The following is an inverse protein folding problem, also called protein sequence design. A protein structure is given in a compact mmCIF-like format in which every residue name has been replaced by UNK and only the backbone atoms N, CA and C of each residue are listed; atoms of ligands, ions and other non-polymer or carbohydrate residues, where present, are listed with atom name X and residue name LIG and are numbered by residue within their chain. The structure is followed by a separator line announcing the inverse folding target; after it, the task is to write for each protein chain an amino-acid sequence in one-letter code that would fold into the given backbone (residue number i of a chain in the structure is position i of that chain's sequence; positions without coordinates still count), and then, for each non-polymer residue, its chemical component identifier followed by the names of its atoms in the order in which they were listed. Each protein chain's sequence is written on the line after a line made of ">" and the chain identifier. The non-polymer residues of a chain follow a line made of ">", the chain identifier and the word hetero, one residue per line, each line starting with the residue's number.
data_IF_494251789835
#
_entry.id   IF_494251789835
#
_cell.length_a   1.000
_cell.length_b   1.000
_cell.length_c   1.000
_cell.angle_alpha   90.00
_cell.angle_beta   90.00
_cell.angle_gamma   90.00
#
_symmetry.space_group_name_H-M   'P 1'
#
loop_
_entity.id
_entity.type
_entity.pdbx_description
1 polymer ?
#
# COMPACT_ATOMS: atom_id res chain seq x y z
N UNK A 1 42.89 24.53 7.52
CA UNK A 1 42.29 23.19 6.76
C UNK A 1 42.58 22.98 5.11
N UNK A 2 43.90 21.83 4.98
CA UNK A 2 44.11 21.81 3.69
C UNK A 2 43.08 22.14 2.13
N UNK A 3 43.22 23.34 1.70
CA UNK A 3 42.43 23.31 0.48
C UNK A 3 41.99 22.39 -0.50
N UNK A 4 42.72 21.19 -0.49
CA UNK A 4 42.53 19.97 -1.12
C UNK A 4 41.09 19.36 -0.36
N UNK A 5 41.12 18.96 0.82
CA UNK A 5 39.31 18.96 1.31
C UNK A 5 38.32 19.63 1.13
N UNK A 6 38.02 20.83 0.61
CA UNK A 6 37.35 21.89 -0.21
C UNK A 6 37.21 21.51 -1.26
N UNK A 7 38.15 21.11 -2.07
CA UNK A 7 38.23 21.14 -3.85
C UNK A 7 37.44 19.62 -3.68
N UNK A 8 37.44 18.24 -2.47
CA UNK A 8 37.25 16.98 -3.05
C UNK A 8 35.46 17.33 -2.67
N UNK A 9 35.00 18.18 -1.41
CA UNK A 9 34.17 18.57 -1.55
C UNK A 9 33.28 19.22 -2.27
N UNK A 10 33.89 20.14 -3.10
CA UNK A 10 33.54 20.69 -4.50
C UNK A 10 33.18 19.75 -5.85
N UNK A 11 34.08 18.74 -5.59
CA UNK A 11 33.68 17.77 -6.80
C UNK A 11 32.55 16.95 -7.11
N UNK A 12 32.68 17.05 -5.43
CA UNK A 12 31.18 16.07 -4.79
C UNK A 12 30.20 16.67 -5.21
N UNK A 13 30.19 18.10 -4.80
CA UNK A 13 29.32 19.41 -5.69
C UNK A 13 28.86 19.71 -6.85
N UNK A 14 30.00 19.37 -7.95
CA UNK A 14 29.81 19.92 -8.66
C UNK A 14 29.47 18.81 -9.76
N UNK A 15 30.01 17.92 -9.52
CA UNK A 15 29.41 16.62 -10.28
C UNK A 15 28.06 15.73 -9.25
N UNK A 16 27.80 16.78 -8.29
CA UNK A 16 26.81 16.49 -7.38
C UNK A 16 25.46 16.46 -7.67
N UNK A 17 24.69 17.09 -8.66
CA UNK A 17 23.29 17.04 -9.52
C UNK A 17 23.22 15.60 -9.77
N UNK A 18 23.61 15.29 -11.13
CA UNK A 18 23.55 13.97 -11.41
C UNK A 18 23.91 12.85 -10.59
N UNK A 19 24.87 12.53 -10.17
CA UNK A 19 25.28 11.40 -9.18
C UNK A 19 24.16 11.59 -7.91
N UNK A 20 23.67 12.49 -6.95
CA UNK A 20 22.36 11.90 -6.42
C UNK A 20 21.32 12.25 -6.72
N UNK A 21 21.00 12.49 -7.73
CA UNK A 21 19.57 12.25 -8.62
C UNK A 21 19.56 10.80 -9.26
N UNK A 22 20.93 10.05 -9.81
CA UNK A 22 21.34 8.80 -10.49
C UNK A 22 20.99 7.78 -8.78
N UNK A 23 21.63 8.47 -7.65
CA UNK A 23 21.15 7.43 -6.00
C UNK A 23 20.27 6.99 -6.06
N UNK A 24 19.30 8.03 -6.42
CA UNK A 24 17.94 8.15 -6.03
C UNK A 24 17.21 6.88 -6.29
N UNK A 25 17.34 7.15 -7.84
CA UNK A 25 16.94 5.58 -8.47
C UNK A 25 17.92 4.36 -8.11
N UNK A 26 19.09 4.26 -7.39
CA UNK A 26 19.58 3.12 -7.26
C UNK A 26 19.07 1.80 -6.28
N UNK A 27 19.54 0.73 -6.48
CA UNK A 27 18.57 -0.52 -5.59
C UNK A 27 19.64 -0.90 -4.87
N UNK A 28 19.61 -1.86 -3.86
CA UNK A 28 20.46 -2.24 -2.99
C UNK A 28 21.52 -3.11 -3.75
N UNK A 29 22.76 -2.94 -3.76
CA UNK A 29 23.99 -3.68 -4.48
C UNK A 29 24.67 -2.80 -5.68
N UNK A 30 23.70 -1.37 -5.96
CA UNK A 30 24.36 -0.67 -6.61
C UNK A 30 25.20 0.35 -6.33
N UNK A 31 26.01 0.44 -6.95
CA UNK A 31 26.89 1.45 -6.74
C UNK A 31 27.01 2.84 -5.65
N UNK A 32 25.53 2.89 -5.82
CA UNK A 32 25.21 4.52 -5.49
C UNK A 32 24.14 4.15 -4.43
N UNK A 33 23.87 3.07 -4.45
CA UNK A 33 22.85 2.74 -2.97
C UNK A 33 23.16 3.26 -1.62
N UNK A 34 24.62 3.14 -1.20
CA UNK A 34 25.57 4.10 -0.11
C UNK A 34 25.14 5.61 -0.16
N UNK A 35 25.07 6.22 -0.92
CA UNK A 35 25.02 7.06 -1.33
C UNK A 35 23.06 7.77 -1.14
N UNK A 36 22.32 6.92 -1.77
CA UNK A 36 21.32 6.94 -1.43
C UNK A 36 20.97 6.85 0.03
N UNK A 37 21.03 6.08 0.89
CA UNK A 37 20.45 5.78 1.93
C UNK A 37 21.37 6.43 3.41
N UNK A 38 22.89 6.62 2.93
CA UNK A 38 23.75 7.71 3.49
C UNK A 38 23.56 9.23 3.56
N UNK A 39 23.38 9.33 2.71
CA UNK A 39 23.58 10.55 2.44
C UNK A 39 21.94 11.40 2.10
N UNK A 40 21.26 10.94 1.12
CA UNK A 40 20.61 12.03 0.39
C UNK A 40 19.02 11.59 0.93
N UNK A 41 18.82 10.67 1.91
CA UNK A 41 17.59 10.07 2.74
C UNK A 41 17.97 10.96 3.77
N UNK A 42 19.05 10.88 4.53
CA UNK A 42 19.41 11.42 5.85
C UNK A 42 18.73 13.22 5.66
N UNK A 43 20.05 13.44 4.76
CA UNK A 43 19.92 15.28 3.97
C UNK A 43 18.41 15.52 4.34
N UNK A 44 17.27 15.00 3.29
CA UNK A 44 16.00 15.05 3.06
C UNK A 44 15.45 15.15 4.22
N UNK A 45 15.31 14.20 5.19
CA UNK A 45 15.17 13.83 6.54
C UNK A 45 14.97 14.80 7.40
N UNK A 46 16.28 15.35 7.67
CA UNK A 46 17.11 16.87 8.09
C UNK A 46 16.37 17.77 8.06
N UNK A 47 15.60 17.85 7.22
CA UNK A 47 14.73 18.78 6.91
C UNK A 47 13.37 18.70 7.71
N UNK A 48 13.05 18.01 7.63
CA UNK A 48 11.37 17.25 8.44
C UNK A 48 11.32 18.16 9.65
N UNK A 49 10.93 18.96 10.02
CA UNK A 49 10.47 20.01 11.27
C UNK A 49 9.38 19.34 12.27
N UNK A 50 8.43 19.16 11.66
CA UNK A 50 7.26 18.55 12.12
C UNK A 50 7.38 17.12 12.61
N UNK A 51 6.50 16.77 13.11
CA UNK A 51 6.36 15.48 13.53
C UNK A 51 5.60 14.79 12.47
N UNK A 52 4.46 15.89 11.79
CA UNK A 52 3.52 15.54 10.85
C UNK A 52 4.29 14.89 9.28
N UNK A 53 5.53 16.12 8.82
CA UNK A 53 6.43 15.82 7.72
C UNK A 53 7.42 14.54 8.34
N UNK A 54 7.66 14.62 9.12
CA UNK A 54 8.29 13.42 9.60
C UNK A 54 8.08 11.99 9.23
N UNK A 55 6.55 11.54 10.15
CA UNK A 55 5.73 10.79 9.54
C UNK A 55 5.51 10.67 8.36
N UNK A 56 5.08 11.30 7.57
CA UNK A 56 4.96 11.41 6.36
C UNK A 56 6.31 10.62 5.64
N UNK A 57 7.48 11.17 6.27
CA UNK A 57 9.08 10.98 5.33
C UNK A 57 8.76 9.29 5.84
N UNK A 58 9.25 8.73 6.85
CA UNK A 58 8.88 7.73 7.53
C UNK A 58 7.92 6.77 6.63
N UNK A 59 7.12 6.99 6.82
CA UNK A 59 5.83 5.92 6.14
C UNK A 59 6.29 6.16 4.66
N UNK A 60 7.06 6.95 3.82
CA UNK A 60 7.16 7.18 2.69
C UNK A 60 8.53 5.90 2.70
N UNK A 61 9.46 6.70 3.05
CA UNK A 61 10.82 5.23 3.35
C UNK A 61 10.64 3.99 3.43
N UNK A 62 9.32 3.64 4.38
CA UNK A 62 9.06 2.13 5.04
C UNK A 62 8.16 1.65 3.00
N UNK A 63 7.63 2.80 2.30
CA UNK A 63 7.25 2.18 1.54
C UNK A 63 8.91 2.15 0.16
N UNK A 64 9.31 2.52 -0.13
CA UNK A 64 10.37 2.91 -0.87
C UNK A 64 11.06 1.23 -0.74
N UNK A 65 11.05 0.50 0.91
CA UNK A 65 11.81 -0.47 1.06
C UNK A 65 11.12 -1.74 0.54
N UNK A 66 9.85 -1.08 0.54
CA UNK A 66 9.02 -2.70 0.24
C UNK A 66 9.11 -2.62 -1.73
N UNK A 67 9.58 -1.43 -2.32
CA UNK A 67 9.03 -0.68 -3.20
C UNK A 67 10.70 -1.70 -3.98
N UNK A 68 11.73 -1.05 -3.18
CA UNK A 68 13.11 -2.09 -3.56
C UNK A 68 13.04 -3.45 -3.43
N UNK A 69 12.51 -4.03 -2.41
CA UNK A 69 12.44 -5.43 -2.70
C UNK A 69 11.76 -5.87 -3.90
N UNK A 70 10.70 -5.18 -3.94
CA UNK A 70 9.87 -6.10 -5.02
C UNK A 70 10.47 -5.81 -6.37
N UNK A 71 11.34 -4.91 -6.74
CA UNK A 71 12.31 -4.56 -8.32
C UNK A 71 13.68 -5.44 -7.82
N UNK A 72 13.73 -6.09 -6.94
CA UNK A 72 15.07 -7.14 -6.48
C UNK A 72 13.79 -8.09 -7.04
N UNK A 73 13.22 -8.66 -6.41
CA UNK A 73 12.24 -9.95 -6.68
C UNK A 73 12.18 -10.00 -8.06
N UNK A 74 11.38 -9.36 -8.93
CA UNK A 74 11.28 -9.21 -9.87
C UNK A 74 12.36 -9.26 -11.27
N UNK A 75 13.68 -8.66 -10.20
CA UNK A 75 15.02 -8.89 -10.62
C UNK A 75 15.86 -10.62 -10.91
N UNK A 76 15.12 -11.62 -10.25
CA UNK A 76 15.35 -12.49 -9.36
C UNK A 76 17.19 -12.26 -8.38
N UNK A 77 16.72 -11.20 -7.85
CA UNK A 77 18.36 -10.43 -7.24
C UNK A 77 17.60 -10.72 -5.81
N UNK A 78 16.73 -10.89 -5.28
CA UNK A 78 16.32 -10.54 -3.61
C UNK A 78 17.15 -12.04 -3.21
N UNK A 79 18.38 -11.44 -2.88
CA UNK A 79 19.05 -12.64 -1.40
C UNK A 79 18.29 -12.40 -0.65
N UNK A 80 18.54 -13.44 0.23
CA UNK A 80 17.95 -13.81 2.25
C UNK A 80 19.13 -12.35 2.78
N UNK A 81 19.70 -11.91 2.35
CA UNK A 81 20.83 -10.81 2.80
C UNK A 81 20.33 -9.37 2.53
N UNK A 82 19.68 -9.12 1.51
CA UNK A 82 18.81 -8.09 0.68
C UNK A 82 17.51 -7.99 1.49
N UNK A 83 16.45 -8.98 1.52
CA UNK A 83 15.46 -9.59 2.13
C UNK A 83 15.27 -8.91 3.63
N UNK A 84 16.72 -9.46 4.54
CA UNK A 84 16.59 -9.30 5.73
C UNK A 84 16.96 -8.27 6.19
N UNK A 85 18.05 -7.42 4.83
CA UNK A 85 18.18 -5.75 5.36
C UNK A 85 17.18 -4.66 4.65
N UNK A 86 16.28 -5.00 3.74
CA UNK A 86 15.26 -4.26 3.75
C UNK A 86 14.32 -4.63 4.52
N UNK A 87 13.73 -5.53 5.03
CA UNK A 87 12.46 -5.60 6.06
C UNK A 87 13.26 -5.33 7.12
N UNK A 88 14.04 -5.28 7.95
CA UNK A 88 14.82 -4.30 8.85
C UNK A 88 14.29 -2.73 8.77
N UNK A 89 15.32 -2.49 7.65
CA UNK A 89 14.94 -1.11 7.40
C UNK A 89 13.22 -0.41 6.84
N UNK A 90 12.35 -1.38 6.23
CA UNK A 90 11.28 -1.27 6.42
C UNK A 90 10.00 -0.98 7.64
N UNK A 91 10.51 -1.77 8.93
CA UNK A 91 10.44 -1.73 9.89
C UNK A 91 10.73 -0.33 10.75
N UNK A 92 11.66 -0.50 10.57
CA UNK A 92 12.08 1.01 11.30
C UNK A 92 11.78 2.24 11.04
N UNK A 93 11.42 2.37 9.81
CA UNK A 93 10.28 3.07 9.15
C UNK A 93 8.86 3.18 9.21
N UNK A 94 8.08 1.93 9.39
CA UNK A 94 6.95 2.10 9.92
C UNK A 94 6.80 1.99 11.29
N UNK A 95 7.64 1.71 12.47
CA UNK A 95 7.66 2.26 13.46
C UNK A 95 7.81 3.10 13.65
N UNK A 96 8.73 4.06 13.40
CA UNK A 96 9.30 5.33 13.45
C UNK A 96 7.63 6.39 13.04
N UNK A 97 7.11 6.02 11.83
CA UNK A 97 6.19 6.64 11.30
C UNK A 97 4.90 6.69 12.41
N UNK A 98 4.25 5.55 13.20
CA UNK A 98 3.31 4.85 13.72
C UNK A 98 3.62 5.86 14.97
N UNK A 99 5.30 5.83 15.41
CA UNK A 99 4.86 6.94 16.93
C UNK A 99 5.03 7.69 16.88
N UNK A 100 4.87 8.60 15.22
CA UNK A 100 5.24 9.88 15.33
C UNK A 100 3.50 10.11 15.32
N UNK A 101 2.50 9.35 14.48
CA UNK A 101 1.03 9.48 14.32
C UNK A 101 0.69 9.22 15.03
N UNK A 102 0.91 8.37 16.61
CA UNK A 102 0.49 8.10 17.60
C UNK A 102 1.10 9.42 18.39
N UNK A 103 1.94 10.40 17.99
CA UNK A 103 1.98 11.79 19.25
C UNK A 103 1.91 12.48 18.84
N UNK A 104 0.86 12.26 17.50
CA UNK A 104 0.20 13.51 16.81
C UNK A 104 -1.16 13.52 17.33
N UNK A 105 -1.74 12.10 17.25
CA UNK A 105 -3.39 11.80 17.61
C UNK A 105 -3.10 12.53 19.37
N UNK A 106 -2.12 11.95 20.34
CA UNK A 106 -1.63 12.29 21.85
C UNK A 106 -1.59 14.03 22.16
N UNK A 107 -1.27 14.42 21.28
CA UNK A 107 -0.81 16.15 20.80
C UNK A 107 -2.51 16.60 20.60
N UNK A 108 -3.65 15.82 20.23
CA UNK A 108 -4.74 16.65 20.56
C UNK A 108 -5.34 17.32 18.98
N UNK A 109 -4.50 16.34 17.53
CA UNK A 109 -4.85 16.36 16.15
C UNK A 109 -4.82 14.96 15.88
N UNK A 110 -6.09 14.24 16.10
CA UNK A 110 -6.65 13.01 15.65
C UNK A 110 -6.89 13.07 14.26
N UNK A 111 -7.53 14.03 13.68
CA UNK A 111 -8.04 14.42 12.15
C UNK A 111 -6.27 13.91 11.51
N UNK A 112 -5.21 15.12 11.75
CA UNK A 112 -3.69 14.57 11.08
C UNK A 112 -3.15 13.05 11.33
N UNK A 113 -3.70 12.83 12.69
CA UNK A 113 -3.02 11.11 13.03
C UNK A 113 -4.12 10.16 11.74
N UNK A 114 -5.56 10.42 11.94
CA UNK A 114 -6.30 9.70 10.96
C UNK A 114 -5.71 9.61 9.88
N UNK A 115 -5.51 10.64 9.18
CA UNK A 115 -5.46 11.09 7.85
C UNK A 115 -4.04 10.56 7.43
N UNK A 116 -3.03 10.79 8.17
CA UNK A 116 -1.32 9.78 8.28
C UNK A 116 -1.59 8.17 8.45
N UNK A 117 -2.40 8.02 9.44
CA UNK A 117 -2.55 6.52 9.78
C UNK A 117 -3.64 5.35 8.40
N UNK A 118 -4.29 6.13 8.21
CA UNK A 118 -4.95 5.88 6.45
C UNK A 118 -3.80 5.79 5.71
N UNK A 119 -3.25 6.49 4.89
CA UNK A 119 -2.26 6.68 3.98
C UNK A 119 -1.03 5.58 4.27
N UNK A 120 -0.58 5.70 5.78
CA UNK A 120 0.49 4.24 5.90
C UNK A 120 -0.47 3.08 5.58
N UNK A 121 -1.55 2.86 5.93
CA UNK A 121 -2.32 1.12 5.85
C UNK A 121 -2.25 1.12 4.66
N UNK A 122 -3.32 1.88 3.44
CA UNK A 122 -3.15 2.13 2.48
C UNK A 122 -2.21 1.39 1.42
N UNK A 123 -0.79 2.55 1.81
CA UNK A 123 0.70 2.18 1.44
C UNK A 123 1.37 1.00 1.48
N UNK A 124 1.12 0.35 2.87
CA UNK A 124 1.60 -0.74 3.23
C UNK A 124 0.32 -2.19 2.32
N UNK A 125 -0.24 -2.17 2.51
CA UNK A 125 -1.79 -2.90 2.19
C UNK A 125 -0.89 -3.47 0.75
N UNK A 126 -1.76 -1.83 0.00
CA UNK A 126 -1.20 -2.55 -1.66
C UNK A 126 0.69 -2.78 -2.01
N UNK A 127 1.32 -2.67 -1.22
CA UNK A 127 2.58 -2.97 -1.10
C UNK A 127 2.94 -4.26 -0.83
N UNK A 128 2.20 -4.61 -0.03
CA UNK A 128 1.76 -6.04 0.47
C UNK A 128 1.24 -7.09 -0.45
N UNK A 129 0.31 -6.40 -1.17
CA UNK A 129 -0.30 -7.64 -2.33
C UNK A 129 0.40 -7.43 -3.16
N UNK A 130 1.11 -6.58 -3.83
CA UNK A 130 2.20 -6.93 -4.52
C UNK A 130 3.16 -7.62 -4.79
N UNK A 131 3.70 -7.58 -3.38
CA UNK A 131 4.96 -8.51 -2.92
C UNK A 131 4.40 -9.94 -3.24
N UNK A 132 3.35 -10.10 -2.82
CA UNK A 132 2.66 -11.53 -2.97
C UNK A 132 1.95 -12.07 -3.54
N UNK A 133 2.42 -11.45 -4.70
CA UNK A 133 1.90 -11.70 -6.39
C UNK A 133 2.79 -12.08 -7.16
N UNK A 134 4.40 -11.29 -6.67
CA UNK A 134 5.55 -11.56 -7.08
C UNK A 134 5.96 -13.30 -6.91
N UNK A 135 6.55 -13.95 -8.31
CA UNK A 135 6.79 -15.04 -8.52
C UNK A 135 8.29 -15.62 -7.69
N UNK A 136 8.49 -15.42 -6.92
CA UNK A 136 9.86 -15.28 -6.19
C UNK A 136 9.46 -16.61 -5.44
N UNK A 137 10.61 -17.50 -5.10
CA UNK A 137 10.40 -18.60 -4.75
C UNK A 137 11.26 -18.04 -3.09
N UNK A 138 12.03 -16.97 -2.72
CA UNK A 138 12.67 -16.60 -1.42
C UNK A 138 11.37 -16.33 -0.82
N UNK A 139 11.58 -15.70 0.63
CA UNK A 139 11.08 -15.83 2.01
C UNK A 139 10.75 -14.01 1.27
N UNK A 140 9.92 -13.81 1.63
CA UNK A 140 8.70 -12.45 1.70
C UNK A 140 8.96 -11.44 3.10
N UNK A 141 9.24 -10.70 3.03
CA UNK A 141 9.28 -9.73 3.98
C UNK A 141 8.10 -9.65 4.65
N UNK A 142 7.65 -10.03 5.57
CA UNK A 142 6.48 -9.68 6.66
C UNK A 142 6.06 -8.09 6.70
N UNK A 143 5.11 -8.10 6.11
CA UNK A 143 4.00 -6.57 6.14
C UNK A 143 2.98 -6.81 7.21
N UNK A 144 2.30 -7.90 7.34
CA UNK A 144 0.87 -8.01 7.85
C UNK A 144 1.15 -7.63 9.72
N UNK A 145 1.98 -7.02 10.05
CA UNK A 145 2.11 -6.89 11.82
C UNK A 145 2.18 -5.07 11.15
N UNK A 146 2.62 -4.62 10.25
CA UNK A 146 2.47 -3.27 10.40
C UNK A 146 1.34 -2.54 9.73
N UNK A 147 0.52 -3.50 8.90
CA UNK A 147 -0.62 -3.08 8.36
C UNK A 147 -1.67 -3.11 9.18
N UNK A 148 -1.55 -4.26 10.25
CA UNK A 148 -2.46 -4.17 11.09
C UNK A 148 -2.81 -2.95 12.19
N UNK A 149 -0.98 -3.08 12.12
CA UNK A 149 -1.37 -1.62 13.29
C UNK A 149 -1.17 -0.36 13.30
N UNK A 150 -1.31 -0.09 11.78
CA UNK A 150 -1.44 1.11 10.92
C UNK A 150 -2.86 1.16 11.16
N UNK A 151 -3.66 0.17 10.35
CA UNK A 151 -5.14 0.03 10.62
C UNK A 151 -5.83 0.33 11.97
N UNK A 152 -5.17 -0.44 13.00
CA UNK A 152 -5.41 0.14 14.43
C UNK A 152 -5.29 1.63 15.45
N UNK A 153 -4.45 2.08 14.74
CA UNK A 153 -4.02 3.97 14.59
C UNK A 153 -4.68 4.34 13.96
N UNK A 154 -5.14 3.94 12.90
CA UNK A 154 -6.27 5.07 11.86
C UNK A 154 -7.48 4.79 12.54
N UNK A 155 -8.28 3.25 13.21
CA UNK A 155 -9.35 3.63 13.87
C UNK A 155 -9.51 4.29 14.44
N UNK A 156 -8.63 3.89 16.01
CA UNK A 156 -8.46 4.92 17.03
C UNK A 156 -8.50 6.01 17.38
N UNK A 157 -7.89 6.74 15.80
CA UNK A 157 -7.77 8.23 15.80
C UNK A 157 -8.80 9.06 14.77
N UNK A 158 -9.64 7.94 14.17
CA UNK A 158 -10.77 8.14 13.54
C UNK A 158 -12.17 8.65 14.28
N UNK A 159 -11.97 7.62 15.74
CA UNK A 159 -12.60 7.43 16.45
C UNK A 159 -12.51 8.62 17.22
N UNK A 160 -11.13 9.53 17.50
CA UNK A 160 -11.05 10.63 18.50
C UNK A 160 -11.86 11.90 17.56
N UNK A 161 -11.25 11.81 16.32
CA UNK A 161 -11.47 13.06 15.75
C UNK A 161 -12.96 12.87 15.68
N UNK A 162 -13.62 12.11 14.90
CA UNK A 162 -15.34 12.06 15.40
C UNK A 162 -15.87 13.06 16.39
N UNK A 163 -15.01 11.97 18.03
CA UNK A 163 -15.30 12.61 19.06
C UNK A 163 -15.21 14.40 19.60
N UNK A 164 -13.74 14.77 18.92
CA UNK A 164 -13.87 16.30 18.99
C UNK A 164 -14.43 17.09 18.24
N UNK A 165 -15.45 15.91 17.34
CA UNK A 165 -16.12 17.02 15.95
C UNK A 165 -17.74 16.12 16.35
N UNK A 166 -18.30 16.20 17.80
CA UNK A 166 -19.42 15.84 17.25
C UNK A 166 -20.56 16.30 17.95
N UNK A 167 -20.39 18.07 17.77
CA UNK A 167 -21.37 19.19 17.99
C UNK A 167 -22.48 19.02 16.47
N UNK A 168 -23.15 19.64 16.23
CA UNK A 168 -24.08 19.57 14.68
C UNK A 168 -23.04 20.55 13.61
N UNK A 169 -22.18 21.60 14.21
CA UNK A 169 -21.74 22.43 13.74
C UNK A 169 -20.17 21.94 12.91
N UNK A 170 -19.31 21.20 14.46
CA UNK A 170 -18.25 20.54 13.80
C UNK A 170 -18.43 19.14 12.77
N UNK A 171 -19.36 18.57 13.10
CA UNK A 171 -19.73 16.82 12.83
C UNK A 171 -20.22 17.47 11.19
N UNK A 172 -20.42 18.60 10.69
CA UNK A 172 -20.90 19.35 9.14
C UNK A 172 -19.72 20.05 8.64
N UNK A 173 -18.64 20.43 9.53
CA UNK A 173 -17.81 20.87 9.15
C UNK A 173 -16.30 19.66 8.64
N UNK A 174 -16.52 18.57 9.48
CA UNK A 174 -15.77 17.17 9.71
C UNK A 174 -16.54 16.77 8.24
N UNK A 175 -17.39 16.08 7.90
CA UNK A 175 -18.38 15.62 6.47
C UNK A 175 -17.90 15.92 5.98
N UNK A 176 -18.07 18.01 5.37
CA UNK A 176 -17.27 18.76 4.23
C UNK A 176 -15.98 18.28 4.00
N UNK A 177 -15.42 18.87 5.16
CA UNK A 177 -13.80 18.38 4.93
C UNK A 177 -13.41 17.11 4.69
N UNK A 178 -14.00 16.13 4.89
CA UNK A 178 -13.71 14.70 4.32
C UNK A 178 -14.00 14.26 2.96
N UNK A 179 -15.32 14.82 2.41
CA UNK A 179 -15.94 14.60 1.17
C UNK A 179 -14.68 15.81 0.11
N UNK A 180 -14.55 17.01 0.70
CA UNK A 180 -13.80 17.50 -0.16
C UNK A 180 -12.02 17.11 -0.13
N UNK A 181 -11.77 16.58 0.39
CA UNK A 181 -10.04 15.35 0.46
C UNK A 181 -10.82 14.31 -0.03
N UNK A 182 -11.51 13.47 0.03
CA UNK A 182 -12.22 12.52 -1.11
C UNK A 182 -12.16 13.01 -2.56
N UNK A 183 -12.90 14.36 -2.61
CA UNK A 183 -12.85 14.44 -4.34
C UNK A 183 -11.45 15.45 -5.00
N UNK A 184 -10.82 15.63 -3.87
CA UNK A 184 -9.77 16.25 -4.47
C UNK A 184 -8.67 14.68 -5.01
N UNK A 185 -8.63 14.07 -3.93
CA UNK A 185 -7.68 13.05 -3.87
C UNK A 185 -8.02 11.84 -5.46
N UNK A 186 -9.47 11.56 -5.40
CA UNK A 186 -10.30 10.86 -6.97
C UNK A 186 -9.93 11.86 -7.97
N UNK A 187 -9.86 13.06 -8.05
CA UNK A 187 -9.66 13.98 -8.79
C UNK A 187 -8.34 13.77 -9.45
N UNK A 188 -7.65 13.89 -8.20
CA UNK A 188 -5.90 13.93 -8.55
C UNK A 188 -5.45 12.27 -9.57
N UNK A 189 -5.93 11.89 -8.68
CA UNK A 189 -5.62 10.02 -9.20
C UNK A 189 -6.41 10.00 -11.09
N UNK A 190 -7.22 10.63 -11.65
CA UNK A 190 -7.99 10.58 -12.30
C UNK A 190 -7.15 10.93 -13.41
N UNK A 191 -7.04 12.55 -13.79
CA UNK A 191 -6.04 13.27 -14.11
C UNK A 191 -4.52 12.69 -14.55
N UNK A 192 -3.70 11.70 -12.70
CA UNK A 192 -2.70 10.74 -13.43
C UNK A 192 -2.88 10.02 -14.45
N UNK A 193 -4.16 9.45 -14.37
CA UNK A 193 -4.28 7.69 -15.18
C UNK A 193 -4.91 8.64 -16.95
N UNK A 194 -5.17 10.02 -16.45
CA UNK A 194 -5.29 10.56 -18.26
C UNK A 194 -3.92 10.76 -18.92
N UNK A 195 -2.91 11.17 -18.28
CA UNK A 195 -1.58 11.37 -18.81
C UNK A 195 -1.19 10.21 -19.47
N UNK A 196 -0.03 11.04 -20.28
CA UNK A 196 0.23 9.71 -21.72
C UNK A 196 1.39 9.02 -21.09
N UNK A 197 1.50 8.13 -21.01
CA UNK A 197 2.25 7.32 -20.94
C UNK A 197 2.00 6.12 -19.72
N UNK A 198 0.71 6.21 -18.93
CA UNK A 198 0.27 5.18 -18.13
C UNK A 198 -0.41 3.85 -18.99
N UNK A 199 -0.15 2.67 -18.59
CA UNK A 199 -0.52 1.47 -19.74
C UNK A 199 -2.00 1.13 -19.61
N UNK A 200 -2.32 0.60 -20.36
CA UNK A 200 -4.08 0.33 -20.37
C UNK A 200 -4.75 -0.66 -19.28
N UNK A 201 -3.95 -1.65 -19.31
CA UNK A 201 -3.74 -2.38 -18.21
C UNK A 201 -3.94 -1.83 -16.58
N UNK A 202 -2.77 -0.64 -16.83
CA UNK A 202 -2.82 -0.23 -15.37
C UNK A 202 -4.09 1.37 -14.63
N UNK A 203 -4.70 1.84 -16.18
CA UNK A 203 -5.79 2.65 -16.48
C UNK A 203 -6.93 1.53 -15.32
N UNK A 204 -7.17 0.47 -16.39
CA UNK A 204 -8.11 -0.36 -16.07
C UNK A 204 -9.00 -0.41 -14.81
N UNK A 205 -7.25 -1.04 -13.78
CA UNK A 205 -7.44 -1.33 -12.65
C UNK A 205 -7.68 -0.66 -11.59
N UNK A 206 -6.46 0.94 -12.15
CA UNK A 206 -7.18 1.75 -10.71
C UNK A 206 -8.22 2.25 -11.15
N UNK A 207 -8.68 2.13 -12.60
CA UNK A 207 -10.09 3.13 -12.46
C UNK A 207 -11.13 1.92 -11.54
N UNK A 208 -11.11 0.95 -11.97
CA UNK A 208 -11.54 -0.10 -10.53
C UNK A 208 -12.00 0.04 -9.16
N UNK A 209 -10.62 0.63 -8.95
CA UNK A 209 -10.67 1.05 -7.58
C UNK A 209 -11.47 2.81 -7.03
N UNK A 210 -11.19 3.69 -8.45
CA UNK A 210 -11.60 4.73 -8.34
C UNK A 210 -13.08 4.76 -8.48
N UNK A 211 -13.81 3.61 -8.92
CA UNK A 211 -15.35 4.06 -9.20
C UNK A 211 -15.43 3.32 -7.97
N UNK A 212 -15.29 2.34 -7.08
CA UNK A 212 -15.30 2.39 -5.80
C UNK A 212 -15.56 3.56 -4.84
N UNK A 213 -14.56 3.96 -4.70
CA UNK A 213 -14.34 5.06 -4.16
C UNK A 213 -15.28 6.69 -4.86
N UNK A 214 -15.39 6.51 -5.90
CA UNK A 214 -16.80 7.84 -6.41
C UNK A 214 -18.10 7.36 -5.77
N UNK A 215 -18.41 5.83 -5.86
CA UNK A 215 -19.91 5.57 -5.35
C UNK A 215 -19.94 6.13 -3.80
N UNK A 216 -18.75 5.79 -2.50
CA UNK A 216 -18.48 5.87 -1.44
C UNK A 216 -18.86 7.55 -1.21
N UNK A 217 -18.24 8.36 -2.37
CA UNK A 217 -18.33 9.81 -2.06
C UNK A 217 -19.40 10.23 -2.63
N UNK A 218 -20.17 9.87 -3.51
CA UNK A 218 -21.49 9.94 -3.78
C UNK A 218 -22.98 10.02 -2.89
N UNK A 219 -22.57 8.32 -2.06
CA UNK A 219 -23.17 8.28 -1.02
C UNK A 219 -23.26 8.97 0.43
N UNK A 220 -21.57 9.33 0.31
CA UNK A 220 -21.48 10.39 1.56
C UNK A 220 -22.14 11.94 1.16
N UNK A 221 -22.58 12.34 -0.31
CA UNK A 221 -22.66 13.83 -0.76
C UNK A 221 -24.33 13.56 -0.13
N UNK A 222 -24.99 12.54 -0.77
CA UNK A 222 -26.09 11.84 -0.23
C UNK A 222 -26.76 12.54 1.24
N UNK A 223 -26.08 11.29 1.85
CA UNK A 223 -26.07 11.67 3.40
C UNK A 223 -25.95 13.09 3.88
N UNK A 224 -24.85 13.42 3.42
CA UNK A 224 -24.64 15.41 3.86
C UNK A 224 -25.78 15.89 3.64
N UNK A 225 -26.52 15.84 2.38
CA UNK A 225 -27.58 16.73 2.06
C UNK A 225 -28.81 16.51 3.00
N UNK A 226 -28.46 15.42 3.26
CA UNK A 226 -29.64 14.95 4.57
C UNK A 226 -29.17 15.46 5.95
N UNK A 227 -28.37 15.94 5.97
CA UNK A 227 -27.84 16.63 7.34
C UNK A 227 -27.10 15.57 8.71
N UNK A 228 -27.41 14.31 7.61
CA UNK A 228 -26.78 12.85 8.38
C UNK A 228 -25.27 13.04 8.50
N UNK A 229 -24.54 13.75 9.20
CA UNK A 229 -23.09 14.39 8.81
C UNK A 229 -22.39 13.16 9.10
N UNK A 230 -22.71 12.26 10.46
CA UNK A 230 -21.86 11.57 10.83
C UNK A 230 -21.58 9.85 9.89
N UNK A 231 -22.73 9.45 9.39
CA UNK A 231 -22.99 8.88 7.73
C UNK A 231 -21.84 9.59 6.70
N UNK A 232 -21.88 10.98 6.72
CA UNK A 232 -21.58 11.09 5.48
C UNK A 232 -20.27 11.29 5.87
N UNK A 233 -19.46 11.86 6.69
CA UNK A 233 -18.15 11.53 7.23
C UNK A 233 -17.58 10.16 7.35
N UNK A 234 -18.15 9.22 7.84
CA UNK A 234 -17.96 7.60 7.62
C UNK A 234 -17.92 7.06 6.09
N UNK A 235 -19.05 7.43 5.02
CA UNK A 235 -18.49 6.93 3.85
C UNK A 235 -17.63 8.11 2.88
N UNK A 236 -17.52 9.53 3.57
CA UNK A 236 -16.17 9.74 2.52
C UNK A 236 -15.29 9.67 3.40
N UNK A 237 -14.60 9.26 4.53
CA UNK A 237 -13.39 8.44 4.70
C UNK A 237 -13.49 7.10 4.21
N UNK A 238 -14.04 6.14 4.30
CA UNK A 238 -14.29 4.81 3.28
C UNK A 238 -13.82 5.59 1.74
N UNK A 239 -14.31 6.41 1.28
CA UNK A 239 -13.93 6.95 -0.39
C UNK A 239 -12.75 7.46 -0.55
N UNK A 240 -12.00 8.26 0.70
CA UNK A 240 -10.63 8.40 0.78
C UNK A 240 -9.46 7.47 1.17
N UNK A 241 -9.75 6.42 1.91
CA UNK A 241 -9.16 5.26 1.59
C UNK A 241 -9.46 4.45 0.36
N UNK A 242 -10.51 4.38 -0.22
CA UNK A 242 -10.44 3.49 -2.03
C UNK A 242 -9.50 4.45 -2.58
N UNK A 243 -9.36 5.87 -2.63
CA UNK A 243 -9.39 6.83 -3.53
C UNK A 243 -7.57 6.42 -3.35
N UNK A 244 -7.14 6.66 -2.29
CA UNK A 244 -5.70 6.36 -1.92
C UNK A 244 -5.47 4.92 -2.42
N UNK A 245 -5.52 3.78 -2.23
CA UNK A 245 -5.55 2.85 -2.79
C UNK A 245 -5.39 2.73 -4.08
N UNK A 246 -6.25 3.26 -4.53
CA UNK A 246 -6.19 3.52 -6.32
C UNK A 246 -5.07 3.94 -6.85
N UNK A 247 -4.72 4.93 -5.73
CA UNK A 247 -3.51 6.20 -6.42
C UNK A 247 -1.78 5.03 -6.23
N UNK A 248 -2.10 4.62 -4.87
CA UNK A 248 -0.34 3.78 -4.00
C UNK A 248 -0.83 2.42 -5.58
N UNK A 249 -1.79 1.68 -5.74
CA UNK A 249 -1.55 0.57 -6.75
C UNK A 249 -1.10 1.41 -8.26
N UNK A 250 -1.65 2.85 -8.41
CA UNK A 250 -1.25 3.11 -9.96
C UNK A 250 0.29 3.13 -9.80
N UNK A 251 0.34 3.87 -8.52
CA UNK A 251 2.16 4.28 -8.59
C UNK A 251 3.03 3.07 -8.51
N UNK A 252 2.90 2.49 -7.83
CA UNK A 252 3.58 1.25 -7.44
C UNK A 252 4.03 0.21 -9.05
N UNK A 253 2.85 -0.28 -9.26
CA UNK A 253 2.58 -0.44 -10.78
C UNK A 253 3.71 -0.10 -11.96
N UNK A 254 3.28 1.67 -11.59
CA UNK A 254 4.76 2.16 -13.45
C UNK A 254 5.53 2.22 -12.48
N UNK A 255 6.30 2.46 -11.14
CA UNK A 255 7.45 2.15 -10.46
C UNK A 255 8.11 1.17 -10.74
N UNK A 256 7.81 0.02 -11.02
CA UNK A 256 7.76 -1.05 -11.12
C UNK A 256 7.93 -1.70 -12.56
N UNK A 257 7.23 -1.22 -13.10
CA UNK A 257 7.02 -1.76 -14.39
C UNK A 257 6.24 -3.10 -14.97
N UNK A 258 5.60 -3.54 -14.27
CA UNK A 258 5.01 -4.68 -14.15
C UNK A 258 3.99 -5.07 -15.07
N UNK A 259 4.33 -5.96 -15.62
CA UNK A 259 4.06 -6.54 -16.83
C UNK A 259 2.78 -7.93 -16.24
N UNK A 260 1.90 -8.09 -17.03
CA UNK A 260 0.63 -9.08 -16.60
C UNK A 260 1.65 -10.38 -16.61
N UNK A 261 2.88 -10.65 -16.94
CA UNK A 261 3.49 -11.93 -16.83
C UNK A 261 4.45 -12.38 -15.62
N UNK A 262 4.47 -10.71 -14.85
CA UNK A 262 5.57 -10.80 -13.72
C UNK A 262 4.42 -11.35 -12.58
N UNK A 263 3.37 -11.15 -12.74
CA UNK A 263 2.79 -11.52 -10.94
C UNK A 263 2.28 -13.15 -11.67
N UNK A 264 1.77 -13.87 -10.52
CA UNK A 264 0.94 -14.93 -10.74
C UNK A 264 -0.36 -14.47 -10.91
N UNK A 265 -0.79 -15.05 -12.11
CA UNK A 265 -2.53 -14.86 -12.75
C UNK A 265 -3.18 -15.80 -11.97
N UNK A 266 -4.07 -14.84 -11.64
CA UNK A 266 -5.26 -16.01 -10.95
C UNK A 266 -6.13 -16.17 -12.10
N UNK A 267 -5.50 -16.73 -13.15
CA UNK A 267 -5.89 -18.14 -14.03
C UNK A 267 -6.41 -19.21 -13.91
N UNK A 268 -6.93 -19.34 -12.56
CA UNK A 268 -7.88 -20.40 -11.74
C UNK A 268 -8.85 -20.62 -11.25
N UNK A 269 -10.19 -21.08 -12.05
CA UNK A 269 -11.55 -21.06 -12.33
C UNK A 269 -12.13 -20.19 -13.76
N UNK A 270 -12.66 -21.24 -14.43
CA UNK A 270 -13.68 -22.70 -14.66
C UNK A 270 -13.31 -22.89 -16.29
N UNK A 271 -12.64 -23.70 -16.98
CA UNK A 271 -12.95 -24.41 -17.71
C UNK A 271 -12.96 -25.87 -17.55
N UNK A 272 -13.57 -26.77 -17.16
CA UNK A 272 -13.51 -28.28 -17.08
C UNK A 272 -14.99 -28.30 -17.81
N UNK A 273 -15.75 -27.68 -18.52
CA UNK A 273 -16.32 -28.79 -19.44
C UNK A 273 -16.00 -29.96 -20.34
N UNK A 274 -14.90 -30.71 -20.15
CA UNK A 274 -14.64 -31.50 -20.72
C UNK A 274 -15.81 -33.07 -20.47
N UNK A 275 -17.30 -32.86 -20.99
CA UNK A 275 -18.20 -33.63 -20.76
C UNK A 275 -17.10 -34.81 -21.93
N UNK A 276 -16.91 -35.85 -21.25
CA UNK A 276 -16.91 -37.67 -22.08
C UNK A 276 -17.38 -38.77 -21.30
N UNK A 277 -18.63 -38.71 -21.67
CA UNK A 277 -19.14 -40.13 -21.58
C UNK A 277 -18.00 -41.51 -21.79
N UNK A 278 -18.08 -42.65 -21.16
CA UNK A 278 -17.78 -43.68 -21.38
C UNK A 278 -18.47 -44.95 -20.46
N UNK A 279 -19.43 -45.65 -20.93
CA UNK A 279 -20.25 -46.72 -20.36
C UNK A 279 -19.01 -47.77 -19.98
N UNK A 280 -19.46 -48.11 -18.96
CA UNK A 280 -18.74 -49.56 -19.13
C UNK A 280 -19.65 -50.81 -18.16
N UNK A 281 -20.12 -51.17 -18.23
CA UNK A 281 -20.65 -52.31 -17.33
C UNK A 281 -20.07 -53.43 -16.64
N UNK A 282 -20.39 -54.07 -15.95
CA UNK A 282 -20.10 -55.01 -15.34
C UNK A 282 -20.88 -55.76 -14.49
N UNK A 283 -21.61 -56.84 -14.91
CA UNK A 283 -22.50 -57.74 -14.54
C UNK A 283 -22.02 -58.92 -14.24
N UNK A 284 -22.09 -59.24 -13.00
CA UNK A 284 -22.03 -60.98 -12.51
C UNK A 284 -20.36 -61.52 -11.85
N UNK A 285 -20.78 -61.74 -10.64
CA UNK A 285 -20.09 -62.86 -10.12
C UNK A 285 -20.74 -63.40 -8.88
N UNK A 286 -21.38 -64.73 -9.09
CA UNK A 286 -22.35 -65.00 -7.99
C UNK A 286 -21.31 -65.95 -6.88
N UNK A 287 -21.65 -66.47 -5.43
CA UNK A 287 -21.80 -67.02 -4.73
C UNK A 287 -21.60 -67.02 -3.48
N UNK A 288 -22.10 -67.00 -2.20
CA UNK A 288 -23.23 -67.73 -1.81
C UNK A 288 -22.98 -68.41 -0.89
N UNK A 289 -24.25 -68.19 0.00
CA UNK A 289 -24.41 -68.92 1.58
C UNK A 289 -23.68 -67.87 3.01
N UNK A 290 -24.59 -67.90 4.30
CA UNK A 290 -25.62 -68.99 4.64
C UNK A 290 -26.42 -67.83 5.82
N UNK A 291 -27.41 -68.59 6.07
CA UNK A 291 -28.19 -68.43 7.04
C UNK A 291 -28.25 -67.10 7.98
N UNK A 292 -28.81 -66.23 8.52
CA UNK A 292 -29.48 -66.43 9.88
C UNK A 292 -30.55 -66.85 10.58
N UNK A 293 -30.72 -67.74 11.48
CA UNK A 293 -31.43 -67.75 12.64
C UNK A 293 -31.19 -68.49 13.74
N UNK A 294 -30.78 -67.43 15.08
CA UNK A 294 -30.95 -67.86 16.42
C UNK A 294 -32.30 -66.94 17.26
N UNK A 295 -32.88 -68.23 17.25
CA UNK A 295 -34.13 -67.78 19.08
C UNK A 295 -33.78 -66.89 20.53
N UNK A 296 -34.30 -65.81 20.96
CA UNK A 296 -35.56 -66.06 21.93
C UNK A 296 -35.81 -64.82 22.16
#
# INVERSE_FOLDING_TARGET
>A
MPIGALIALIVILGGGGGASIAAQGSLPGDALYPVKVGINEKVAGAFKFSDEARAAWDSNLAGVRLDEAAKLALESRLGTDWETKLGTAFKVHADSAEARIEKIKDGGNAKVAAALAGELEAKLRVRSEVLARIKDGGKKIDVDSEVRDAARLRVDAEDDEKSEEADSEGGKNSAEGKINAASNVIASVKAFLDKQGVSTTTKAEAQAKISVAEKLLADAQVKFSAADYSAAFDLAQDALRAAQEARFSSEIRIDLKIGNDDLSGDDDDDDATSTKSEDRGRNGEIRGGVNVDIDL
#
